data_IF_144507605532
#
_entry.id   IF_144507605532
#
_cell.length_a   1.000
_cell.length_b   1.000
_cell.length_c   1.000
_cell.angle_alpha   90.00
_cell.angle_beta   90.00
_cell.angle_gamma   90.00
#
_symmetry.space_group_name_H-M   'P 1'
#
loop_
_entity.id
_entity.type
_entity.pdbx_description
1 polymer ?
#
# COMPACT_ATOMS: atom_id res chain seq x y z
N UNK A 1 -18.43 -12.58 8.01
CA UNK A 1 -18.77 -13.25 6.32
C UNK A 1 -17.42 -13.88 5.54
N UNK A 2 -17.79 -15.14 5.35
CA UNK A 2 -16.53 -15.73 4.10
C UNK A 2 -16.63 -15.55 2.86
N UNK A 3 -15.89 -15.32 1.66
CA UNK A 3 -16.40 -15.66 0.86
C UNK A 3 -14.92 -16.45 0.43
N UNK A 4 -15.86 -17.28 -0.45
CA UNK A 4 -14.69 -18.44 -0.91
C UNK A 4 -14.26 -18.07 -2.53
N UNK A 5 -13.00 -18.22 -3.18
CA UNK A 5 -13.09 -18.26 -4.39
C UNK A 5 -13.39 -19.78 -4.78
N UNK A 6 -13.61 -19.74 -6.00
CA UNK A 6 -13.96 -21.18 -6.71
C UNK A 6 -12.25 -21.94 -6.36
N UNK A 7 -12.16 -23.40 -6.51
CA UNK A 7 -11.19 -23.37 -6.45
C UNK A 7 -9.96 -23.72 -7.59
N UNK A 8 -10.54 -23.97 -8.56
CA UNK A 8 -10.12 -23.78 -10.05
C UNK A 8 -9.32 -22.44 -10.41
N UNK A 9 -9.75 -21.53 -9.93
CA UNK A 9 -9.60 -20.01 -10.43
C UNK A 9 -8.19 -19.66 -9.81
N UNK A 10 -7.62 -19.86 -8.77
CA UNK A 10 -6.76 -19.05 -7.80
C UNK A 10 -5.38 -20.14 -8.75
N UNK A 11 -5.98 -21.40 -8.64
CA UNK A 11 -4.55 -22.18 -9.67
C UNK A 11 -5.08 -21.79 -11.38
N UNK A 12 -5.81 -21.39 -12.08
CA UNK A 12 -5.67 -20.78 -13.40
C UNK A 12 -4.55 -19.75 -13.59
N UNK A 13 -5.66 -18.94 -12.29
CA UNK A 13 -4.94 -17.48 -12.32
C UNK A 13 -3.16 -17.39 -12.27
N UNK A 14 -2.36 -18.67 -11.08
CA UNK A 14 -1.26 -18.78 -10.60
C UNK A 14 -0.66 -19.07 -11.87
N UNK A 15 -1.34 -20.14 -12.69
CA UNK A 15 -0.64 -20.83 -14.71
C UNK A 15 -0.34 -19.45 -15.26
N UNK A 16 -1.52 -18.76 -15.20
CA UNK A 16 -1.68 -17.36 -16.51
C UNK A 16 -0.68 -16.40 -15.73
N UNK A 17 -0.42 -16.00 -14.56
CA UNK A 17 0.49 -15.21 -14.32
C UNK A 17 2.12 -15.77 -14.48
N UNK A 18 2.48 -17.33 -14.25
CA UNK A 18 3.99 -17.72 -14.24
C UNK A 18 3.86 -17.74 -15.92
N UNK A 19 3.00 -18.55 -16.70
CA UNK A 19 3.15 -18.17 -18.12
C UNK A 19 4.08 -16.26 -18.43
N UNK A 20 2.95 -16.26 -18.01
CA UNK A 20 3.22 -14.39 -18.20
C UNK A 20 4.41 -13.96 -18.28
N UNK A 21 5.16 -13.89 -17.01
CA UNK A 21 6.29 -13.76 -15.99
C UNK A 21 6.85 -14.48 -16.88
N UNK A 22 7.45 -15.67 -17.82
CA UNK A 22 8.19 -16.07 -18.86
C UNK A 22 8.68 -15.40 -19.71
N UNK A 23 7.46 -14.48 -20.40
CA UNK A 23 7.68 -14.53 -21.79
C UNK A 23 7.77 -12.73 -21.66
N UNK A 24 8.76 -12.07 -22.70
CA UNK A 24 8.59 -10.85 -22.85
C UNK A 24 7.37 -10.09 -23.85
N UNK A 25 6.89 -10.83 -24.18
CA UNK A 25 5.09 -10.44 -24.81
C UNK A 25 3.98 -11.27 -24.41
N UNK A 26 2.60 -11.40 -24.52
CA UNK A 26 1.82 -11.50 -24.50
C UNK A 26 0.78 -11.36 -25.78
N UNK A 27 -0.06 -12.50 -26.26
CA UNK A 27 -0.92 -11.62 -26.89
C UNK A 27 -2.05 -10.96 -26.21
N UNK A 28 -3.33 -10.18 -26.83
CA UNK A 28 -3.95 -9.03 -26.78
C UNK A 28 -5.40 -10.10 -25.91
N UNK A 29 -5.60 -10.87 -26.54
CA UNK A 29 -6.40 -12.30 -26.02
C UNK A 29 -5.74 -13.09 -24.53
N UNK A 30 -4.93 -13.03 -24.67
CA UNK A 30 -4.21 -13.88 -23.46
C UNK A 30 -4.25 -12.75 -22.04
N UNK A 31 -4.05 -11.50 -22.42
CA UNK A 31 -4.13 -10.39 -21.35
C UNK A 31 -5.21 -10.19 -21.35
N UNK A 32 -6.25 -10.24 -22.12
CA UNK A 32 -7.95 -10.01 -21.59
C UNK A 32 -8.32 -11.11 -20.83
N UNK A 33 -7.83 -12.16 -21.25
CA UNK A 33 -8.59 -13.45 -20.58
C UNK A 33 -7.81 -13.52 -18.81
N UNK A 34 -6.68 -12.92 -18.79
CA UNK A 34 -5.68 -12.75 -17.40
C UNK A 34 -6.55 -11.50 -16.79
N UNK A 35 -7.03 -10.28 -17.23
CA UNK A 35 -7.70 -9.05 -16.84
C UNK A 35 -8.86 -9.73 -15.97
N UNK A 36 -9.62 -10.28 -16.99
CA UNK A 36 -10.92 -11.13 -16.78
C UNK A 36 -11.05 -11.73 -15.53
N UNK A 37 -9.84 -12.85 -14.92
CA UNK A 37 -9.69 -13.67 -14.04
C UNK A 37 -9.58 -13.12 -12.59
N UNK A 38 -8.21 -11.66 -12.46
CA UNK A 38 -8.58 -11.14 -12.26
C UNK A 38 -9.60 -10.62 -11.45
N UNK A 39 -10.48 -9.56 -12.40
CA UNK A 39 -11.32 -8.62 -12.23
C UNK A 39 -12.45 -10.15 -11.39
N UNK A 40 -12.45 -11.27 -11.57
CA UNK A 40 -13.40 -12.48 -11.11
C UNK A 40 -13.28 -11.96 -9.90
N UNK A 41 -11.93 -12.41 -9.25
CA UNK A 41 -11.04 -12.70 -8.16
C UNK A 41 -11.11 -11.59 -7.08
N UNK A 42 -10.92 -10.33 -8.14
CA UNK A 42 -11.28 -8.89 -6.87
C UNK A 42 -12.61 -8.84 -6.97
N UNK A 43 -13.71 -9.46 -6.66
CA UNK A 43 -15.05 -9.54 -6.41
C UNK A 43 -15.20 -9.48 -4.86
N UNK A 44 -14.23 -11.12 -4.39
CA UNK A 44 -13.99 -11.52 -3.35
C UNK A 44 -12.91 -11.12 -2.69
N UNK A 45 -12.17 -10.37 -2.65
CA UNK A 45 -10.76 -9.71 -2.59
C UNK A 45 -10.36 -8.31 -3.25
N UNK A 46 -11.64 -7.49 -2.90
CA UNK A 46 -12.23 -5.62 -3.13
C UNK A 46 -10.71 -5.22 -3.32
N UNK A 47 -9.58 -5.31 -2.77
CA UNK A 47 -8.58 -4.78 -2.40
C UNK A 47 -7.64 -4.73 -3.52
N UNK A 48 -7.56 -5.96 -4.01
CA UNK A 48 -7.00 -6.44 -5.64
C UNK A 48 -6.73 -6.03 -6.67
N UNK A 49 -8.11 -4.91 -6.91
CA UNK A 49 -8.71 -3.96 -7.98
C UNK A 49 -7.13 -2.82 -8.02
N UNK A 50 -6.43 -2.85 -7.37
CA UNK A 50 -5.21 -1.94 -7.33
C UNK A 50 -4.35 -2.35 -8.67
N UNK A 51 -4.09 -3.73 -9.13
CA UNK A 51 -3.51 -4.17 -9.82
C UNK A 51 -3.87 -4.21 -11.04
N UNK A 52 -5.30 -4.06 -11.12
CA UNK A 52 -6.25 -4.05 -12.44
C UNK A 52 -5.58 -3.59 -14.00
N UNK A 53 -5.60 -2.27 -13.40
CA UNK A 53 -5.93 -0.79 -13.84
C UNK A 53 -4.12 -0.68 -14.93
N UNK A 54 -3.32 -1.34 -14.58
CA UNK A 54 -1.99 -1.63 -15.44
C UNK A 54 -2.42 -2.18 -16.62
N UNK A 55 -3.42 -3.51 -16.27
CA UNK A 55 -3.45 -4.46 -17.57
C UNK A 55 -4.14 -3.66 -18.49
N UNK A 56 -4.98 -3.14 -18.01
CA UNK A 56 -6.37 -2.61 -18.88
C UNK A 56 -5.45 -1.04 -19.65
N UNK A 57 -4.60 -0.44 -18.82
CA UNK A 57 -3.62 0.15 -19.50
C UNK A 57 -2.76 -0.12 -20.77
N UNK A 58 -2.53 -1.20 -20.62
CA UNK A 58 -1.78 -2.04 -21.08
C UNK A 58 -2.66 -2.26 -22.45
N UNK A 59 -3.95 -2.75 -22.32
CA UNK A 59 -4.26 -3.05 -23.94
C UNK A 59 -5.35 -1.63 -24.62
N UNK A 60 -5.13 -0.82 -24.27
CA UNK A 60 -5.37 0.28 -24.54
C UNK A 60 -5.09 0.62 -25.79
N UNK A 61 -6.07 0.93 -26.88
CA UNK A 61 -6.09 1.66 -28.63
C UNK A 61 -5.78 -0.19 -28.87
N UNK A 62 -5.92 -1.30 -28.79
CA UNK A 62 -5.75 -2.57 -29.37
C UNK A 62 -6.87 -3.66 -29.91
N UNK A 63 -7.28 -3.83 -30.88
CA UNK A 63 -8.62 -4.02 -31.64
C UNK A 63 -7.86 -5.48 -32.15
N UNK A 64 -7.24 -6.12 -32.54
CA UNK A 64 -7.03 -7.52 -33.23
C UNK A 64 -6.26 -8.47 -31.69
N UNK A 65 -7.35 -9.72 -31.60
CA UNK A 65 -7.02 -10.88 -30.15
C UNK A 65 -6.01 -11.08 -30.35
N UNK A 66 -4.70 -11.00 -31.66
CA UNK A 66 -3.44 -11.29 -31.65
C UNK A 66 -2.19 -10.73 -31.78
N UNK A 67 -2.25 -9.64 -31.53
CA UNK A 67 -1.68 -8.58 -31.36
C UNK A 67 -0.97 -8.54 -30.16
N UNK A 68 0.49 -8.60 -30.21
CA UNK A 68 1.35 -9.09 -29.12
C UNK A 68 1.63 -7.32 -28.16
N UNK A 69 1.38 -7.89 -27.14
CA UNK A 69 1.70 -6.80 -25.91
C UNK A 69 2.88 -6.75 -25.27
N UNK A 70 3.48 -5.74 -24.75
CA UNK A 70 4.76 -6.11 -24.43
C UNK A 70 4.59 -5.98 -23.04
N UNK A 71 5.30 -6.60 -22.28
CA UNK A 71 4.99 -6.89 -20.64
C UNK A 71 6.30 -6.20 -19.66
N UNK A 72 5.62 -5.13 -19.37
CA UNK A 72 6.55 -4.00 -18.95
C UNK A 72 7.17 -4.29 -17.64
N UNK A 73 8.27 -3.97 -17.22
CA UNK A 73 9.15 -3.98 -15.92
C UNK A 73 8.59 -4.19 -14.79
N UNK A 74 7.34 -2.80 -14.76
CA UNK A 74 6.20 -2.49 -13.52
C UNK A 74 5.16 -3.46 -13.39
N UNK A 75 4.63 -3.86 -14.89
CA UNK A 75 3.38 -5.28 -14.69
C UNK A 75 4.61 -6.67 -14.29
N UNK A 76 5.66 -6.85 -14.44
CA UNK A 76 5.88 -8.06 -13.90
C UNK A 76 6.10 -8.32 -12.33
N UNK A 77 6.89 -6.76 -11.80
CA UNK A 77 6.43 -6.66 -10.40
C UNK A 77 5.20 -6.74 -9.98
N UNK A 78 3.84 -6.11 -10.52
CA UNK A 78 2.25 -6.32 -10.10
C UNK A 78 2.01 -7.86 -10.42
N UNK A 79 2.47 -9.20 -11.36
CA UNK A 79 2.60 -9.74 -11.39
C UNK A 79 3.33 -10.75 -10.12
N UNK A 80 4.46 -10.65 -9.96
CA UNK A 80 5.08 -11.21 -8.67
C UNK A 80 4.27 -10.83 -7.57
N UNK A 81 4.42 -9.81 -7.14
CA UNK A 81 3.29 -9.65 -5.96
C UNK A 81 1.81 -10.52 -5.91
N UNK A 82 1.10 -10.60 -6.94
CA UNK A 82 -0.25 -11.14 -7.27
C UNK A 82 0.55 -12.48 -7.25
N UNK A 83 1.62 -12.84 -7.41
CA UNK A 83 2.15 -14.83 -7.54
C UNK A 83 2.35 -14.93 -5.64
N UNK A 84 3.18 -13.96 -4.91
CA UNK A 84 3.51 -13.66 -3.47
C UNK A 84 2.30 -13.82 -2.65
N UNK A 85 1.15 -12.98 -3.55
CA UNK A 85 -0.15 -13.42 -2.43
C UNK A 85 -0.60 -14.89 -2.81
N UNK A 86 -0.57 -15.19 -3.84
CA UNK A 86 -1.42 -16.80 -4.22
C UNK A 86 -0.32 -17.99 -3.59
N UNK A 87 0.81 -17.51 -3.27
CA UNK A 87 1.44 -18.64 -2.36
C UNK A 87 1.00 -18.21 -1.01
N UNK A 88 0.82 -17.44 -0.52
CA UNK A 88 -0.50 -17.58 0.73
C UNK A 88 -1.58 -17.72 1.15
N UNK A 89 -2.31 -17.61 -0.09
CA UNK A 89 -3.95 -17.42 0.20
C UNK A 89 -4.60 -18.60 0.16
N UNK A 90 -5.18 -19.32 1.21
CA UNK A 90 -6.30 -20.20 0.69
C UNK A 90 -7.39 -20.73 0.15
N UNK A 91 -7.30 -19.58 -0.34
CA UNK A 91 -8.62 -19.96 -1.29
C UNK A 91 -10.13 -19.19 -0.53
N UNK A 92 -9.85 -18.52 0.93
CA UNK A 92 -11.01 -17.32 1.08
C UNK A 92 -10.61 -16.12 1.46
N UNK A 93 -11.64 -15.38 1.78
CA UNK A 93 -11.17 -14.55 2.23
C UNK A 93 -11.87 -13.98 3.70
N UNK A 94 -11.95 -13.55 4.57
CA UNK A 94 -12.16 -13.22 5.38
C UNK A 94 -12.71 -12.02 5.46
N UNK A 95 -14.30 -11.29 5.35
CA UNK A 95 -14.62 -10.14 5.41
C UNK A 95 -14.71 -10.16 7.54
N UNK A 96 -13.80 -9.50 8.11
CA UNK A 96 -14.38 -9.53 9.17
C UNK A 96 -14.96 -8.14 9.95
N UNK A 97 -15.28 -8.23 11.28
CA UNK A 97 -15.83 -7.18 11.70
C UNK A 97 -16.77 -5.58 11.51
N UNK A 98 -17.74 -6.06 11.41
CA UNK A 98 -18.38 -4.56 10.49
C UNK A 98 -18.11 -3.47 10.57
N UNK A 99 -17.83 -3.39 12.19
CA UNK A 99 -17.18 -2.15 12.62
C UNK A 99 -15.95 -1.59 12.15
N UNK A 100 -16.03 -0.31 12.13
CA UNK A 100 -14.93 0.29 11.07
C UNK A 100 -14.09 1.11 12.64
N UNK A 101 -12.81 0.65 13.00
CA UNK A 101 -11.97 1.03 14.07
C UNK A 101 -11.43 1.54 12.88
N UNK A 102 -11.88 3.44 14.21
CA UNK A 102 -11.00 4.42 13.93
C UNK A 102 -9.23 4.66 14.53
N UNK A 103 -8.75 5.20 13.69
CA UNK A 103 -7.30 5.59 13.93
C UNK A 103 -6.84 6.25 15.14
N UNK A 104 -8.03 6.97 15.80
CA UNK A 104 -7.94 7.50 16.98
C UNK A 104 -8.17 6.45 18.40
N UNK A 105 -9.36 5.28 17.37
CA UNK A 105 -9.27 4.18 18.67
C UNK A 105 -8.38 3.34 18.65
N UNK A 106 -7.58 2.94 17.44
CA UNK A 106 -6.27 2.43 17.32
C UNK A 106 -4.83 3.28 17.99
N UNK A 107 -5.37 4.56 18.05
CA UNK A 107 -4.21 5.28 18.37
C UNK A 107 -2.99 5.14 17.40
N UNK A 108 -3.52 5.03 16.31
CA UNK A 108 -2.21 5.41 14.77
C UNK A 108 -2.46 6.59 14.00
N UNK A 109 -1.54 7.25 14.17
CA UNK A 109 -0.99 8.62 14.24
C UNK A 109 0.42 8.23 13.07
N UNK A 110 0.22 9.50 11.74
CA UNK A 110 0.98 9.73 10.80
C UNK A 110 1.65 10.47 10.27
N UNK A 111 2.68 10.67 10.64
CA UNK A 111 2.96 12.30 9.86
C UNK A 111 4.45 12.23 9.05
N UNK A 112 4.48 13.14 7.91
CA UNK A 112 5.90 13.03 7.07
C UNK A 112 6.13 14.70 7.23
N UNK A 113 6.93 15.33 7.63
CA UNK A 113 7.30 16.56 7.04
C UNK A 113 8.39 17.01 5.82
N UNK A 114 7.34 17.94 5.20
CA UNK A 114 8.46 18.32 3.76
C UNK A 114 9.58 19.38 4.10
N UNK A 115 10.51 19.45 3.76
CA UNK A 115 12.05 20.33 3.97
C UNK A 115 13.18 19.54 4.35
N UNK A 116 14.11 20.76 4.48
CA UNK A 116 15.50 19.98 4.54
C UNK A 116 15.25 19.92 6.71
N UNK A 117 16.18 18.45 6.52
CA UNK A 117 16.03 17.99 7.96
C UNK A 117 14.01 17.67 8.45
N UNK A 118 13.72 17.71 7.84
CA UNK A 118 12.31 17.04 7.97
C UNK A 118 12.31 15.72 7.64
N UNK A 119 11.64 14.45 8.19
CA UNK A 119 11.41 13.10 8.27
C UNK A 119 10.26 12.97 8.85
N UNK A 120 9.69 11.12 8.43
CA UNK A 120 8.95 10.83 8.87
C UNK A 120 8.67 10.20 9.98
N UNK A 121 7.39 10.12 10.84
CA UNK A 121 7.16 9.14 11.82
C UNK A 121 5.58 8.65 11.87
N UNK A 122 5.65 7.39 12.63
CA UNK A 122 4.74 6.45 12.64
C UNK A 122 4.43 6.16 13.91
N UNK A 123 2.80 6.08 15.11
CA UNK A 123 2.95 6.10 16.09
C UNK A 123 1.67 5.00 15.96
N UNK A 124 1.69 4.03 17.13
CA UNK A 124 0.72 3.29 17.10
C UNK A 124 0.72 2.68 18.55
N UNK A 125 -0.41 3.48 19.80
CA UNK A 125 -0.65 3.58 20.86
C UNK A 125 1.09 3.85 21.97
N UNK A 126 1.82 3.36 22.04
CA UNK A 126 2.84 3.62 23.04
C UNK A 126 4.31 3.13 21.79
N UNK A 127 3.63 2.48 20.97
CA UNK A 127 4.64 2.22 20.25
C UNK A 127 5.28 3.19 18.97
N UNK A 128 6.42 3.72 18.61
CA UNK A 128 6.82 4.47 17.42
C UNK A 128 7.81 3.87 17.06
N UNK A 129 7.86 4.66 15.38
CA UNK A 129 8.14 4.72 14.47
C UNK A 129 9.26 6.07 13.71
N UNK A 130 10.44 6.33 13.83
CA UNK A 130 10.90 7.29 13.04
C UNK A 130 11.71 6.56 11.72
N UNK A 131 11.60 7.20 10.43
CA UNK A 131 12.62 6.88 9.64
C UNK A 131 13.05 8.55 9.04
N UNK A 132 14.38 8.80 9.02
CA UNK A 132 15.18 9.81 8.08
C UNK A 132 15.02 9.79 6.96
N UNK A 133 14.59 10.98 6.13
CA UNK A 133 14.68 10.58 4.60
C UNK A 133 16.62 10.44 4.14
N UNK A 134 16.13 9.71 2.98
CA UNK A 134 17.43 9.31 2.41
C UNK A 134 18.46 10.74 2.23
N UNK A 135 19.46 10.55 2.14
CA UNK A 135 19.99 12.38 2.27
C UNK A 135 20.65 12.43 0.43
N UNK A 136 20.14 11.29 -0.28
CA UNK A 136 19.97 11.62 -1.90
C UNK A 136 18.56 12.19 -2.17
N UNK A 137 17.77 11.96 -1.34
CA UNK A 137 16.74 12.61 -1.97
C UNK A 137 16.45 14.38 -1.56
N UNK A 138 17.27 14.76 -0.69
CA UNK A 138 17.76 16.47 -0.67
C UNK A 138 17.68 17.00 -2.06
N UNK A 139 17.04 18.13 -1.92
CA UNK A 139 16.66 18.99 -3.04
C UNK A 139 16.26 18.25 -4.60
N UNK A 140 15.88 16.90 -4.11
CA UNK A 140 15.04 15.98 -5.65
C UNK A 140 13.89 16.86 -5.18
N UNK A 141 13.33 16.35 -6.81
CA UNK A 141 11.76 16.52 -6.95
C UNK A 141 10.91 15.69 -6.04
N UNK A 142 11.02 14.32 -5.80
CA UNK A 142 10.56 13.37 -4.62
C UNK A 142 9.79 14.33 -3.57
N UNK A 143 11.17 15.16 -2.84
CA UNK A 143 10.53 15.95 -1.63
C UNK A 143 9.84 17.03 -2.17
N UNK A 144 9.08 17.28 -3.63
CA UNK A 144 8.23 18.04 -3.29
C UNK A 144 6.19 17.65 -3.66
N UNK A 145 6.78 16.34 -3.68
CA UNK A 145 5.61 15.43 -3.84
C UNK A 145 4.89 14.84 -2.29
N UNK A 146 4.33 16.09 -1.78
CA UNK A 146 3.81 16.20 -0.91
C UNK A 146 2.99 14.49 -0.39
N UNK A 147 1.93 13.95 -1.62
CA UNK A 147 1.53 13.24 -1.64
C UNK A 147 2.03 11.90 -1.28
N UNK A 148 3.34 11.80 -2.08
CA UNK A 148 4.06 10.51 -1.95
C UNK A 148 4.36 10.26 -0.43
N UNK A 149 5.23 11.80 0.33
CA UNK A 149 5.77 11.76 1.19
C UNK A 149 5.21 11.49 2.13
N UNK A 150 3.44 11.72 2.35
CA UNK A 150 2.87 11.25 3.70
C UNK A 150 2.41 9.80 3.55
N UNK A 151 1.95 9.18 2.00
CA UNK A 151 2.28 7.85 1.73
C UNK A 151 3.14 7.10 2.34
N UNK A 152 4.37 7.43 2.66
CA UNK A 152 5.74 6.75 3.19
C UNK A 152 5.38 6.39 4.96
N UNK A 153 4.81 7.11 5.48
CA UNK A 153 4.56 7.04 6.87
C UNK A 153 3.47 5.99 7.66
N UNK A 154 2.58 6.33 6.73
CA UNK A 154 1.41 4.84 6.44
C UNK A 154 2.05 3.39 6.04
N UNK A 155 2.89 3.44 4.73
CA UNK A 155 3.05 2.47 4.64
C UNK A 155 3.96 1.22 5.41
N UNK A 156 5.02 2.49 5.89
CA UNK A 156 5.73 2.00 7.24
C UNK A 156 4.75 1.39 8.38
N UNK A 157 4.25 1.99 8.76
CA UNK A 157 3.01 1.68 9.97
C UNK A 157 2.44 0.65 9.26
N UNK A 158 1.55 0.09 8.21
CA UNK A 158 1.19 -1.17 7.72
C UNK A 158 2.27 -2.35 7.62
N UNK A 159 3.55 -2.06 7.27
CA UNK A 159 4.68 -3.11 7.61
C UNK A 159 5.14 -3.36 8.99
N UNK A 160 5.23 -2.78 9.96
CA UNK A 160 5.55 -3.16 11.16
C UNK A 160 4.29 -3.06 12.09
N UNK A 161 3.19 -2.80 11.78
CA UNK A 161 2.12 -2.76 12.92
C UNK A 161 1.02 -4.17 12.20
N UNK A 162 1.38 -4.51 10.92
CA UNK A 162 0.29 -5.79 10.11
C UNK A 162 -0.71 -6.48 11.05
N UNK A 163 0.54 -7.25 11.58
CA UNK A 163 -0.02 -8.50 12.58
C UNK A 163 -1.20 -7.59 13.97
N UNK A 164 -1.05 -6.37 14.75
CA UNK A 164 -1.95 -5.86 15.01
C UNK A 164 -2.89 -5.17 14.85
N UNK A 165 -3.06 -4.90 13.00
CA UNK A 165 -4.13 -4.95 12.25
C UNK A 165 -4.73 -6.06 11.67
N UNK A 166 -4.44 -7.18 11.66
CA UNK A 166 -4.80 -8.14 11.31
C UNK A 166 -6.39 -8.37 11.24
N UNK A 167 -6.67 -8.22 10.44
CA UNK A 167 -8.46 -8.54 9.86
C UNK A 167 -8.59 -7.67 10.36
N UNK A 168 -8.51 -6.38 10.67
CA UNK A 168 -9.28 -4.69 11.41
C UNK A 168 -10.07 -4.23 9.77
N UNK A 169 -10.86 -3.33 10.15
CA UNK A 169 -11.15 -2.00 9.32
C UNK A 169 -10.98 -0.93 9.54
N UNK A 170 -9.96 -0.52 9.26
CA UNK A 170 -9.05 0.85 9.67
C UNK A 170 -9.85 1.89 8.87
N UNK A 171 -9.90 2.97 9.96
CA UNK A 171 -10.29 4.42 9.33
C UNK A 171 -8.66 4.91 9.44
N UNK A 172 -7.97 5.66 8.59
CA UNK A 172 -7.14 6.50 8.11
C UNK A 172 -7.41 7.57 8.30
N UNK A 173 -6.90 8.64 9.19
CA UNK A 173 -7.14 10.32 9.23
C UNK A 173 -5.75 10.93 8.42
N UNK A 174 -6.09 11.62 7.60
CA UNK A 174 -5.22 12.25 6.82
C UNK A 174 -5.75 13.62 6.23
N UNK A 175 -5.14 14.79 6.61
CA UNK A 175 -5.64 16.27 6.15
C UNK A 175 -5.08 16.48 4.98
N UNK A 176 -4.25 15.97 4.06
CA UNK A 176 -4.21 16.07 2.57
C UNK A 176 -5.31 15.10 1.88
N UNK A 177 -6.04 16.43 0.95
CA UNK A 177 -7.50 15.96 0.79
C UNK A 177 -6.75 14.81 -0.90
N UNK A 178 -5.72 15.07 -1.02
CA UNK A 178 -4.95 14.58 -2.43
C UNK A 178 -5.02 13.04 -2.47
N UNK A 179 -4.45 12.72 -1.28
CA UNK A 179 -3.96 11.12 -0.75
C UNK A 179 -5.51 10.39 -0.22
N UNK A 180 -6.13 11.22 0.47
CA UNK A 180 -8.07 10.81 0.48
C UNK A 180 -8.30 9.85 -1.01
N UNK A 181 -8.78 10.13 -1.47
CA UNK A 181 -9.12 9.12 -3.11
C UNK A 181 -8.07 8.52 -3.39
N UNK A 182 -7.00 8.43 -3.24
CA UNK A 182 -6.00 7.38 -3.65
C UNK A 182 -5.75 6.53 -2.66
N UNK A 183 -6.02 6.49 -1.44
CA UNK A 183 -6.05 5.53 -0.77
C UNK A 183 -7.55 4.69 -0.55
N UNK A 184 -8.57 5.56 -1.11
CA UNK A 184 -9.97 5.02 -1.32
C UNK A 184 -10.02 4.15 -2.33
N UNK A 185 -10.08 4.82 -3.64
CA UNK A 185 -9.77 3.73 -4.98
C UNK A 185 -8.45 3.21 -4.70
N UNK A 186 -7.67 2.96 -4.70
CA UNK A 186 -6.44 2.10 -4.00
C UNK A 186 -5.66 2.51 -5.66
N UNK A 187 -5.66 3.60 -6.17
CA UNK A 187 -5.50 3.97 -7.67
C UNK A 187 -4.58 5.41 -7.62
N UNK A 188 -3.86 5.66 -8.65
CA UNK A 188 -3.15 7.24 -8.48
C UNK A 188 -2.86 7.18 -10.04
N UNK A 189 -2.72 8.25 -10.85
CA UNK A 189 -1.95 8.74 -12.01
C UNK A 189 -0.38 8.52 -11.62
N UNK A 190 0.35 9.12 -10.43
CA UNK A 190 1.32 8.97 -10.53
C UNK A 190 2.26 7.41 -10.10
N UNK A 191 3.14 7.16 -11.15
CA UNK A 191 4.20 5.80 -10.70
C UNK A 191 4.84 5.78 -9.47
N UNK A 192 5.48 6.99 -9.03
CA UNK A 192 5.64 6.87 -7.54
C UNK A 192 5.12 6.40 -6.63
N UNK A 193 3.66 7.49 -6.61
CA UNK A 193 2.83 6.88 -5.54
C UNK A 193 2.02 5.24 -5.69
N UNK A 194 2.41 5.09 -6.85
CA UNK A 194 1.33 3.70 -7.13
C UNK A 194 3.18 2.39 -6.82
N UNK A 195 3.57 2.75 -6.75
CA UNK A 195 5.13 2.40 -6.03
C UNK A 195 4.74 1.95 -4.21
N UNK A 196 3.92 2.85 -3.63
CA UNK A 196 3.61 2.33 -2.24
C UNK A 196 2.66 1.77 -2.54
N UNK A 197 1.12 2.57 -2.99
CA UNK A 197 -0.09 1.89 -3.13
C UNK A 197 -0.07 0.21 -2.90
N UNK A 198 0.76 -0.26 -3.98
CA UNK A 198 0.56 -1.53 -4.50
C UNK A 198 1.50 -2.49 -3.21
N UNK A 199 1.96 -2.45 -2.71
CA UNK A 199 2.83 -2.96 -1.44
C UNK A 199 2.00 -2.75 -0.31
N UNK A 200 1.45 -1.48 0.22
CA UNK A 200 0.33 -1.20 0.87
C UNK A 200 -1.01 -2.37 0.80
N UNK A 201 -1.53 -2.14 -0.55
CA UNK A 201 -2.87 -3.22 -0.62
C UNK A 201 -2.02 -4.61 -0.73
N UNK A 202 -0.75 -4.78 -0.89
CA UNK A 202 -0.34 -6.31 -0.68
C UNK A 202 -0.45 -7.14 0.37
N UNK A 203 0.03 -6.81 1.77
CA UNK A 203 0.41 -5.92 3.13
C UNK A 203 -1.15 -6.09 3.82
N UNK A 204 -1.94 -5.49 3.13
CA UNK A 204 -3.67 -5.12 3.45
C UNK A 204 -4.36 -6.66 2.64
N UNK A 205 -3.64 -7.54 2.21
CA UNK A 205 -4.64 -8.28 1.50
C UNK A 205 -4.28 -9.34 2.06
N UNK A 206 -2.25 -9.76 2.27
CA UNK A 206 -2.06 -11.26 3.16
C UNK A 206 -2.49 -11.09 4.42
N UNK A 207 -3.04 -9.68 5.36
CA UNK A 207 -3.39 -9.71 6.75
C UNK A 207 -4.77 -10.07 6.77
N UNK A 208 -5.66 -9.56 5.74
CA UNK A 208 -7.20 -9.48 5.82
C UNK A 208 -7.80 -7.75 5.90
N UNK A 209 -6.85 -7.05 6.42
CA UNK A 209 -6.75 -5.47 6.45
C UNK A 209 -7.32 -5.20 5.60
N UNK A 210 -8.95 -4.10 5.73
CA UNK A 210 -9.33 -3.75 4.93
C UNK A 210 -9.62 -2.04 5.55
N UNK A 211 -8.74 -0.74 5.27
CA UNK A 211 -8.63 0.32 5.36
C UNK A 211 -9.37 1.56 4.07
N UNK A 212 -9.97 2.18 5.01
CA UNK A 212 -10.42 3.76 4.06
C UNK A 212 -9.51 4.81 5.12
N UNK A 213 -9.32 6.25 4.26
CA UNK A 213 -9.03 7.15 4.51
C UNK A 213 -10.27 8.32 4.34
N UNK A 214 -10.39 9.23 5.09
CA UNK A 214 -11.19 10.30 5.66
C UNK A 214 -10.51 11.59 6.09
N UNK A 215 -11.25 12.81 5.74
CA UNK A 215 -10.26 13.95 5.93
C UNK A 215 -10.46 14.54 7.66
N UNK A 216 -9.52 14.56 8.35
CA UNK A 216 -9.59 15.83 9.20
C UNK A 216 -9.63 17.04 9.51
N UNK A 217 -10.68 17.81 10.31
CA UNK A 217 -9.89 19.32 10.01
C UNK A 217 -8.96 19.01 11.33
N UNK A 218 -7.81 19.45 11.40
CA UNK A 218 -6.81 20.50 12.20
C UNK A 218 -6.93 19.62 13.83
N UNK A 219 -7.31 17.83 13.71
CA UNK A 219 -6.75 17.46 14.61
C UNK A 219 -5.58 17.67 14.94
N UNK A 220 -5.06 18.20 16.17
CA UNK A 220 -3.60 17.78 16.34
C UNK A 220 -2.76 16.83 16.66
N UNK A 221 -2.23 16.42 15.28
CA UNK A 221 -1.22 15.48 15.09
C UNK A 221 -0.19 15.37 15.94
N UNK A 222 0.00 16.23 17.37
CA UNK A 222 0.94 16.70 18.16
C UNK A 222 2.15 15.43 18.27
N UNK A 223 1.60 14.23 18.43
CA UNK A 223 2.68 13.69 18.79
C UNK A 223 3.58 13.15 17.66
N UNK A 224 3.16 12.47 16.40
CA UNK A 224 3.60 12.07 15.09
C UNK A 224 4.46 13.40 14.61
N UNK A 225 3.73 14.75 15.01
CA UNK A 225 4.51 16.37 14.31
C UNK A 225 5.69 16.45 15.04
N UNK A 226 5.76 16.29 16.49
CA UNK A 226 6.82 16.28 17.32
C UNK A 226 8.11 15.38 16.83
N UNK A 227 7.65 13.88 16.73
CA UNK A 227 8.66 13.16 16.13
C UNK A 227 9.34 13.24 14.54
N UNK A 228 8.01 13.83 13.64
CA UNK A 228 8.82 14.17 12.26
C UNK A 228 9.57 15.30 12.17
N UNK A 229 9.28 16.34 13.02
CA UNK A 229 10.49 17.27 13.76
C UNK A 229 11.56 16.94 14.24
N UNK A 230 11.95 15.76 14.56
CA UNK A 230 12.82 15.40 15.68
C UNK A 230 12.77 16.13 17.00
N UNK A 231 11.65 16.51 17.39
CA UNK A 231 11.29 17.35 18.55
C UNK A 231 11.25 16.40 20.01
N UNK A 232 12.06 15.26 19.79
CA UNK A 232 12.18 14.34 21.49
C UNK A 232 11.63 15.02 22.23
N UNK A 233 11.80 15.74 23.00
CA UNK A 233 11.30 16.70 24.29
C UNK A 233 9.63 17.06 23.87
N UNK A 234 9.21 17.67 23.19
CA UNK A 234 8.27 17.55 22.86
C UNK A 234 6.96 16.29 23.24
N UNK A 235 8.03 15.45 22.38
CA UNK A 235 7.08 14.43 22.23
C UNK A 235 7.21 13.59 23.50
N UNK A 236 8.31 13.28 24.01
CA UNK A 236 8.22 12.87 25.18
C UNK A 236 7.57 13.69 26.43
N UNK A 237 6.99 14.76 26.23
CA UNK A 237 6.14 15.44 27.00
C UNK A 237 4.95 15.02 26.62
N UNK A 238 4.01 14.61 25.43
CA UNK A 238 3.28 14.56 24.43
C UNK A 238 2.88 13.20 24.74
N UNK A 239 3.65 12.01 24.94
CA UNK A 239 3.45 10.92 25.06
C UNK A 239 4.72 9.94 26.13
N UNK A 240 4.74 10.56 27.36
CA UNK A 240 5.47 10.11 28.32
C UNK A 240 5.63 8.56 28.48
N UNK A 241 4.55 7.31 28.53
CA UNK A 241 4.68 6.66 28.24
C UNK A 241 5.19 5.74 26.69
N UNK A 242 5.80 6.30 25.85
CA UNK A 242 5.84 5.66 24.79
C UNK A 242 7.67 5.11 25.02
N UNK A 243 7.37 3.92 24.16
CA UNK A 243 8.83 2.97 24.22
C UNK A 243 9.86 3.35 24.38
N UNK A 244 11.10 3.11 25.21
CA UNK A 244 12.26 3.53 25.09
C UNK A 244 12.79 3.77 23.69
N UNK A 245 12.74 3.19 23.01
CA UNK A 245 13.39 2.65 21.48
C UNK A 245 12.01 2.69 20.47
N UNK A 246 12.56 3.19 19.52
CA UNK A 246 11.28 2.99 18.61
C UNK A 246 11.53 1.48 17.68
N UNK A 247 10.37 1.57 17.07
CA UNK A 247 10.26 -0.06 16.48
C UNK A 247 11.20 -0.39 15.44
N UNK A 248 11.94 -1.04 15.03
CA UNK A 248 12.57 -1.51 14.03
C UNK A 248 12.18 -1.59 12.46
N UNK A 249 13.27 -0.15 11.24
CA UNK A 249 12.70 -0.25 10.18
C UNK A 249 12.54 -1.66 9.48
N UNK A 250 11.11 -2.25 8.81
CA UNK A 250 11.93 -3.54 7.99
C UNK A 250 12.51 -3.39 6.78
N UNK A 251 13.76 -4.40 6.40
CA UNK A 251 14.02 -4.14 5.30
C UNK A 251 13.28 -4.02 3.98
N UNK A 252 12.30 -5.01 3.93
CA UNK A 252 11.31 -5.03 2.77
C UNK A 252 10.38 -3.24 2.61
N UNK A 253 10.63 -2.50 3.81
CA UNK A 253 10.48 -1.26 3.30
C UNK A 253 11.54 -0.22 2.66
N UNK A 254 12.93 -0.79 3.25
CA UNK A 254 14.28 -0.73 2.49
C UNK A 254 14.20 -0.41 1.31
N UNK A 255 13.87 -1.44 0.55
CA UNK A 255 14.21 -2.34 -0.58
C UNK A 255 12.77 -1.75 -1.08
N UNK A 256 11.81 -1.47 -0.82
CA UNK A 256 10.45 -0.61 -1.61
C UNK A 256 10.98 0.42 -1.95
N UNK A 257 11.30 1.47 -1.09
CA UNK A 257 12.05 2.73 -0.82
C UNK A 257 12.68 3.44 -2.47
N UNK A 258 14.51 2.22 -2.11
CA UNK A 258 15.30 2.27 -3.17
C UNK A 258 14.83 2.11 -4.26
N UNK A 259 13.98 1.46 -4.92
CA UNK A 259 13.16 1.18 -6.55
C UNK A 259 12.27 2.64 -6.73
N UNK A 260 11.52 3.58 -5.60
CA UNK A 260 11.02 4.52 -6.14
C UNK A 260 11.88 5.76 -6.12
N UNK A 261 12.28 6.13 -7.49
CA UNK A 261 12.94 7.51 -7.64
C UNK A 261 11.86 8.18 -8.53
#
# INVERSE_FOLDING_TARGET
MMVRIPADKPDKLRQQLVKMLGCKKTTLLDLQSLTGLLNFCSKAIPSARAFIRRFYDAMQGMTNPHHHVRISAEMREDIKMLLFFLDQFNGTYLFNELKWVDSDDLELYTDSAGGINLDCAAIFGTHWVFFKWPSKWKNCPIMRDITFLELVPIFLAFLIWSNEFKYKRIVLHTDNKGLIPILNRKTSKSKRVMGLVRPLVLCSMLCGIYFKAIHIEGKSNIVADALSRQQMGRFRMSLPNADESPAPIPESFLQTLSKIE
#
